data_IF_574949519745
#
_entry.id   IF_574949519745
#
_cell.length_a   1.000
_cell.length_b   1.000
_cell.length_c   1.000
_cell.angle_alpha   90.00
_cell.angle_beta   90.00
_cell.angle_gamma   90.00
#
_symmetry.space_group_name_H-M   'P 1'
#
loop_
_entity.id
_entity.type
_entity.pdbx_description
1 polymer ?
#
# COMPACT_ATOMS: atom_id res chain seq x y z
N UNK A 1 -27.38 -28.84 2.68
CA UNK A 1 -28.90 -27.96 2.22
C UNK A 1 -28.62 -27.97 0.63
N UNK A 2 -29.74 -28.54 -0.34
CA UNK A 2 -29.19 -28.17 -1.68
C UNK A 2 -28.54 -29.42 -2.35
N UNK A 3 -28.65 -30.26 -2.41
CA UNK A 3 -27.84 -31.19 -4.13
C UNK A 3 -28.36 -30.61 -4.97
N UNK A 4 -29.33 -30.03 -5.31
CA UNK A 4 -29.39 -29.20 -6.63
C UNK A 4 -29.30 -28.25 -7.51
N UNK A 5 -28.07 -27.38 -6.84
CA UNK A 5 -27.44 -26.17 -7.85
C UNK A 5 -25.97 -26.80 -8.43
N UNK A 6 -25.50 -28.01 -8.90
CA UNK A 6 -24.70 -28.47 -9.61
C UNK A 6 -25.09 -28.48 -11.00
N UNK A 7 -26.40 -28.32 -11.37
CA UNK A 7 -26.81 -28.64 -13.26
C UNK A 7 -27.11 -27.29 -13.08
N UNK A 8 -27.68 -26.22 -12.49
CA UNK A 8 -27.99 -24.70 -13.10
C UNK A 8 -26.75 -24.14 -13.23
N UNK A 9 -26.94 -23.10 -14.36
CA UNK A 9 -26.27 -22.52 -14.55
C UNK A 9 -25.99 -21.10 -13.90
N UNK A 10 -24.61 -20.25 -13.82
CA UNK A 10 -24.33 -19.72 -13.38
C UNK A 10 -26.03 -18.55 -12.88
N UNK A 11 -26.03 -17.94 -14.22
CA UNK A 11 -27.09 -16.96 -15.17
C UNK A 11 -28.43 -17.05 -14.00
N UNK A 12 -28.64 -18.81 -13.82
CA UNK A 12 -30.21 -18.84 -13.54
C UNK A 12 -30.09 -18.86 -11.84
N UNK A 13 -28.91 -18.97 -11.00
CA UNK A 13 -28.62 -18.52 -10.12
C UNK A 13 -29.60 -16.94 -9.60
N UNK A 14 -30.05 -16.74 -8.13
CA UNK A 14 -29.95 -15.30 -7.59
C UNK A 14 -29.43 -14.64 -7.90
N UNK A 15 -29.04 -12.84 -8.30
CA UNK A 15 -28.43 -12.38 -8.04
C UNK A 15 -27.13 -11.93 -7.61
N UNK A 16 -27.70 -12.57 -6.21
CA UNK A 16 -26.65 -12.02 -5.29
C UNK A 16 -25.52 -13.63 -5.03
N UNK A 17 -26.02 -14.46 -5.36
CA UNK A 17 -25.30 -15.68 -5.53
C UNK A 17 -24.70 -15.93 -6.81
N UNK A 18 -24.38 -15.12 -7.62
CA UNK A 18 -23.99 -15.38 -8.74
C UNK A 18 -22.09 -14.10 -8.15
N UNK A 19 -20.84 -15.57 -9.12
CA UNK A 19 -19.89 -14.63 -8.19
C UNK A 19 -19.52 -13.46 -8.41
N UNK A 20 -19.62 -13.31 -9.67
CA UNK A 20 -18.93 -11.80 -9.99
C UNK A 20 -19.98 -10.54 -9.26
N UNK A 21 -20.94 -10.61 -9.84
CA UNK A 21 -22.24 -9.68 -8.76
C UNK A 21 -22.05 -10.02 -6.92
N UNK A 22 -22.13 -10.90 -6.61
CA UNK A 22 -21.71 -11.28 -5.37
C UNK A 22 -20.36 -10.23 -4.96
N UNK A 23 -18.93 -10.56 -5.73
CA UNK A 23 -18.04 -10.19 -5.69
C UNK A 23 -17.95 -8.00 -5.25
N UNK A 24 -18.67 -7.58 -6.78
CA UNK A 24 -19.32 -6.55 -6.43
C UNK A 24 -19.97 -5.58 -5.73
N UNK A 25 -20.61 -6.62 -5.32
CA UNK A 25 -21.77 -5.80 -4.04
C UNK A 25 -21.26 -6.13 -2.02
N UNK A 26 -20.36 -7.14 -1.97
CA UNK A 26 -19.77 -7.54 -0.86
C UNK A 26 -18.77 -7.69 -1.02
N UNK A 27 -17.76 -7.52 -2.06
CA UNK A 27 -15.96 -7.41 -1.98
C UNK A 27 -15.18 -9.34 -1.54
N UNK A 28 -14.59 -9.61 -1.92
CA UNK A 28 -13.71 -10.52 -2.12
C UNK A 28 -13.74 -11.80 -0.96
N UNK A 29 -13.92 -11.29 0.13
CA UNK A 29 -14.03 -11.79 1.49
C UNK A 29 -15.49 -12.53 1.77
N UNK A 30 -16.06 -12.55 0.83
CA UNK A 30 -17.82 -13.35 0.62
C UNK A 30 -17.64 -13.83 -0.02
N UNK A 31 -16.60 -14.60 -1.10
CA UNK A 31 -16.79 -15.64 -1.79
C UNK A 31 -15.72 -16.85 -1.15
N UNK A 32 -16.52 -18.09 -1.30
CA UNK A 32 -15.28 -18.92 -1.36
C UNK A 32 -13.71 -19.21 -2.46
N UNK A 33 -13.01 -19.84 -2.16
CA UNK A 33 -11.91 -20.12 -3.42
C UNK A 33 -12.75 -20.98 -4.20
N UNK A 34 -13.91 -21.87 -4.62
CA UNK A 34 -14.31 -21.79 -5.81
C UNK A 34 -14.64 -20.88 -6.45
N UNK A 35 -15.66 -20.17 -5.79
CA UNK A 35 -16.40 -19.00 -6.37
C UNK A 35 -15.42 -18.12 -7.00
N UNK A 36 -14.42 -17.35 -6.49
CA UNK A 36 -12.75 -16.36 -7.11
C UNK A 36 -12.30 -17.54 -7.91
N UNK A 37 -12.52 -18.83 -8.07
CA UNK A 37 -11.42 -19.48 -9.28
C UNK A 37 -12.36 -19.50 -9.95
N UNK A 38 -13.68 -19.70 -10.26
CA UNK A 38 -14.76 -19.78 -11.34
C UNK A 38 -14.88 -18.29 -11.63
N UNK A 39 -14.54 -17.35 -11.06
CA UNK A 39 -14.64 -15.83 -11.94
C UNK A 39 -13.48 -15.68 -13.02
N UNK A 40 -12.14 -16.33 -12.42
CA UNK A 40 -11.23 -16.84 -13.33
C UNK A 40 -11.15 -17.39 -14.39
N UNK A 41 -11.76 -18.49 -14.66
CA UNK A 41 -12.61 -19.30 -15.49
C UNK A 41 -13.24 -18.83 -16.56
N UNK A 42 -14.07 -17.99 -15.98
CA UNK A 42 -15.54 -17.53 -16.88
C UNK A 42 -16.48 -18.21 -16.67
N UNK A 43 -16.31 -19.34 -17.31
CA UNK A 43 -17.48 -20.41 -17.57
C UNK A 43 -17.19 -21.88 -17.10
N UNK A 44 -18.10 -22.91 -16.62
CA UNK A 44 -17.89 -24.29 -16.61
C UNK A 44 -17.79 -25.02 -17.89
N UNK A 45 -18.43 -26.23 -18.03
CA UNK A 45 -18.60 -26.98 -19.47
C UNK A 45 -20.18 -27.14 -19.46
N UNK A 46 -20.72 -28.30 -20.35
CA UNK A 46 -21.76 -28.49 -20.67
C UNK A 46 -22.43 -29.04 -19.56
N UNK A 47 -21.46 -30.10 -18.83
CA UNK A 47 -21.95 -30.93 -17.15
C UNK A 47 -22.35 -30.28 -15.96
N UNK A 48 -21.41 -29.17 -15.85
CA UNK A 48 -21.39 -28.00 -14.90
C UNK A 48 -20.96 -26.73 -14.63
N UNK A 49 -21.62 -26.63 -14.03
CA UNK A 49 -21.03 -24.58 -13.43
C UNK A 49 -19.66 -24.59 -13.63
N UNK A 50 -19.41 -23.17 -13.49
CA UNK A 50 -17.79 -22.47 -13.51
C UNK A 50 -17.72 -23.04 -11.83
N UNK A 51 -18.48 -23.07 -10.83
CA UNK A 51 -17.99 -23.17 -9.66
C UNK A 51 -17.82 -24.86 -9.48
N UNK A 52 -19.10 -24.89 -9.63
CA UNK A 52 -19.05 -27.02 -9.40
C UNK A 52 -18.09 -27.55 -10.14
N UNK A 53 -17.51 -26.72 -11.16
CA UNK A 53 -15.94 -27.36 -11.78
C UNK A 53 -14.73 -26.90 -10.66
N UNK A 54 -14.93 -25.84 -9.96
CA UNK A 54 -13.47 -25.43 -9.15
C UNK A 54 -13.73 -26.17 -7.99
N UNK A 55 -15.02 -26.53 -7.50
CA UNK A 55 -15.01 -27.02 -6.47
C UNK A 55 -14.76 -28.64 -6.63
N UNK A 56 -14.94 -29.16 -7.84
CA UNK A 56 -14.20 -30.32 -7.93
C UNK A 56 -12.78 -30.47 -8.21
N UNK A 57 -12.10 -29.33 -9.01
CA UNK A 57 -10.80 -29.51 -8.88
C UNK A 57 -10.35 -29.12 -7.48
N UNK A 58 -10.77 -28.79 -7.03
CA UNK A 58 -10.24 -27.76 -5.30
C UNK A 58 -10.33 -29.08 -4.54
N UNK A 59 -11.14 -29.73 -4.82
CA UNK A 59 -11.50 -31.51 -3.90
C UNK A 59 -10.13 -32.19 -4.14
N UNK A 60 -9.79 -32.42 -5.23
CA UNK A 60 -8.43 -33.06 -5.57
C UNK A 60 -7.25 -32.75 -5.45
N UNK A 61 -7.55 -31.17 -4.31
CA UNK A 61 -5.57 -30.94 -4.19
C UNK A 61 -6.09 -30.83 -2.45
N UNK A 62 -7.09 -31.86 -1.53
CA UNK A 62 -7.81 -30.96 0.02
C UNK A 62 -8.11 -29.75 -0.21
N UNK A 63 -8.70 -29.32 -1.23
CA UNK A 63 -8.94 -27.54 -0.58
C UNK A 63 -7.74 -26.70 -0.51
N UNK A 64 -6.68 -26.93 -0.43
CA UNK A 64 -5.45 -26.59 -0.67
C UNK A 64 -4.51 -25.28 -1.59
N UNK A 65 -5.08 -24.11 -1.81
CA UNK A 65 -4.43 -23.46 -2.57
C UNK A 65 -3.10 -23.73 -3.18
N UNK A 66 -2.31 -23.57 -2.19
CA UNK A 66 -0.64 -24.07 -1.61
C UNK A 66 -0.60 -25.62 -2.47
N UNK A 67 -1.37 -26.29 -2.52
CA UNK A 67 -1.25 -27.34 -3.64
C UNK A 67 -1.20 -27.59 -4.80
N UNK A 68 -2.62 -26.35 -5.08
CA UNK A 68 -3.33 -26.29 -6.57
C UNK A 68 -2.30 -25.33 -7.48
N UNK A 69 -1.57 -24.46 -6.48
CA UNK A 69 -0.48 -23.42 -7.08
C UNK A 69 1.32 -24.25 -7.38
N UNK A 70 0.79 -25.63 -6.91
CA UNK A 70 1.79 -26.30 -7.76
C UNK A 70 2.10 -27.16 -8.60
N UNK A 71 0.89 -27.33 -9.21
CA UNK A 71 0.20 -27.99 -10.48
C UNK A 71 1.13 -27.72 -11.55
N UNK A 72 1.07 -28.11 -12.29
CA UNK A 72 1.51 -28.43 -13.80
C UNK A 72 0.14 -28.61 -14.87
N UNK A 73 0.55 -27.36 -16.26
CA UNK A 73 0.15 -27.89 -16.82
C UNK A 73 -1.34 -28.80 -17.42
N UNK A 74 -0.66 -30.08 -17.60
CA UNK A 74 -1.20 -31.52 -17.34
C UNK A 74 -2.07 -31.41 -16.45
N UNK A 75 -2.00 -31.51 -15.28
CA UNK A 75 -2.93 -31.64 -13.93
C UNK A 75 -4.29 -31.42 -14.25
N UNK A 76 -4.27 -29.86 -14.57
CA UNK A 76 -5.42 -28.82 -15.02
C UNK A 76 -5.85 -29.34 -16.10
N UNK A 77 -5.14 -30.23 -17.44
CA UNK A 77 -5.83 -30.70 -18.80
C UNK A 77 -6.79 -32.06 -18.36
N UNK A 78 -6.52 -32.49 -17.15
CA UNK A 78 -7.61 -33.78 -16.93
C UNK A 78 -8.94 -33.29 -16.58
N UNK A 79 -9.49 -31.99 -16.13
CA UNK A 79 -10.83 -31.57 -16.10
C UNK A 79 -11.54 -31.37 -17.59
N UNK A 80 -12.49 -31.75 -17.76
CA UNK A 80 -13.48 -31.53 -18.65
C UNK A 80 -13.77 -29.99 -18.23
N UNK A 81 -13.62 -29.33 -19.23
CA UNK A 81 -14.04 -27.60 -19.04
C UNK A 81 -12.81 -27.05 -19.04
N UNK A 82 -11.85 -27.35 -18.64
CA UNK A 82 -9.85 -26.74 -18.13
C UNK A 82 -9.13 -26.70 -19.25
N UNK A 83 -9.77 -25.67 -20.82
CA UNK A 83 -8.50 -25.88 -21.37
C UNK A 83 -7.93 -24.47 -21.76
N UNK A 84 -6.26 -24.62 -22.52
CA UNK A 84 -5.59 -24.03 -22.31
C UNK A 84 -5.91 -22.42 -21.53
N UNK A 85 -6.50 -21.47 -22.54
CA UNK A 85 -7.08 -20.48 -22.28
C UNK A 85 -7.36 -19.99 -20.54
N UNK A 86 -8.38 -21.23 -19.92
CA UNK A 86 -9.13 -21.14 -18.68
C UNK A 86 -7.30 -21.09 -17.73
N UNK A 87 -6.72 -22.07 -17.94
CA UNK A 87 -5.88 -22.93 -17.34
C UNK A 87 -4.64 -22.02 -17.37
N UNK A 88 -4.20 -20.89 -18.44
CA UNK A 88 -3.19 -19.83 -18.22
C UNK A 88 -4.01 -18.65 -17.81
N UNK A 89 -5.27 -18.54 -17.68
CA UNK A 89 -5.40 -17.65 -16.38
C UNK A 89 -5.41 -17.85 -14.76
N UNK A 90 -5.42 -18.89 -14.64
CA UNK A 90 -5.73 -19.74 -13.22
C UNK A 90 -3.91 -20.08 -12.98
N UNK A 91 -3.10 -20.27 -13.89
CA UNK A 91 -1.69 -20.10 -13.88
C UNK A 91 -1.00 -18.68 -13.34
N UNK A 92 -1.73 -17.66 -14.16
CA UNK A 92 -1.21 -16.45 -14.20
C UNK A 92 -1.75 -15.43 -12.36
N UNK A 93 -3.28 -16.08 -12.50
CA UNK A 93 -3.38 -15.50 -10.51
C UNK A 93 -2.50 -16.20 -9.74
N UNK A 94 -2.05 -17.41 -9.97
CA UNK A 94 -1.95 -18.16 -8.57
C UNK A 94 0.01 -18.02 -8.74
N UNK A 95 0.67 -17.37 -9.71
CA UNK A 95 1.88 -16.78 -10.20
C UNK A 95 1.78 -15.28 -9.39
N UNK A 96 0.76 -14.59 -9.72
CA UNK A 96 0.89 -13.14 -9.18
C UNK A 96 0.57 -13.72 -7.85
N UNK A 97 -0.21 -14.19 -7.32
CA UNK A 97 -0.43 -14.21 -5.62
C UNK A 97 1.09 -14.63 -5.24
N UNK A 98 1.76 -15.76 -5.38
CA UNK A 98 3.13 -16.24 -5.44
C UNK A 98 4.00 -14.99 -4.99
N UNK A 99 3.95 -14.63 -6.26
CA UNK A 99 5.33 -13.42 -6.39
C UNK A 99 4.49 -12.24 -5.17
N UNK A 100 3.42 -11.79 -5.20
CA UNK A 100 3.27 -10.73 -3.99
C UNK A 100 3.01 -11.10 -2.59
N UNK A 101 3.29 -12.75 -2.60
CA UNK A 101 3.36 -13.28 -1.53
C UNK A 101 5.15 -12.87 -0.62
N UNK A 102 5.73 -13.30 -2.18
CA UNK A 102 7.13 -13.31 -1.69
C UNK A 102 7.85 -12.57 -2.33
N UNK A 103 7.41 -10.85 -2.42
CA UNK A 103 7.61 -9.69 -2.89
C UNK A 103 7.84 -9.00 -1.76
N UNK A 104 9.34 -8.98 -1.21
CA UNK A 104 9.89 -7.99 -0.33
C UNK A 104 8.66 -7.10 -0.33
N UNK A 105 8.20 -6.75 0.82
CA UNK A 105 7.82 -5.76 1.38
C UNK A 105 9.23 -4.67 1.77
N UNK A 106 9.47 -3.98 0.63
CA UNK A 106 10.59 -2.92 0.56
C UNK A 106 10.71 -2.51 1.78
N UNK A 107 11.72 -2.78 2.25
CA UNK A 107 12.11 -3.09 3.78
C UNK A 107 12.24 -1.58 4.04
N UNK A 108 10.60 -0.80 4.85
CA UNK A 108 10.52 0.04 5.19
C UNK A 108 11.12 0.56 6.22
N UNK A 109 12.07 1.57 5.60
CA UNK A 109 13.59 1.69 6.58
C UNK A 109 12.61 2.33 8.25
N UNK A 110 13.31 1.60 8.88
CA UNK A 110 12.83 2.69 10.31
C UNK A 110 13.57 3.24 10.84
N UNK A 111 13.08 5.02 11.21
CA UNK A 111 13.26 5.78 11.77
C UNK A 111 13.86 5.35 13.33
N UNK A 112 14.97 5.71 13.31
CA UNK A 112 15.18 5.55 14.73
C UNK A 112 16.04 6.87 15.72
N UNK A 113 16.55 7.11 14.94
CA UNK A 113 17.48 8.97 15.24
C UNK A 113 17.23 9.69 13.88
N UNK A 114 17.00 10.88 14.61
CA UNK A 114 17.73 11.99 13.47
C UNK A 114 18.34 11.94 12.37
N UNK A 115 19.37 11.00 12.18
CA UNK A 115 21.14 10.74 11.04
C UNK A 115 20.24 9.87 10.22
N UNK A 116 18.66 8.42 10.47
CA UNK A 116 18.30 7.97 9.28
C UNK A 116 17.52 9.00 8.68
N UNK A 117 16.61 10.06 8.61
CA UNK A 117 16.21 10.53 8.57
C UNK A 117 17.07 11.90 7.53
N UNK A 118 18.16 12.35 8.01
CA UNK A 118 19.09 12.79 7.56
C UNK A 118 19.86 12.54 6.35
N UNK A 119 20.20 10.91 6.46
CA UNK A 119 20.73 10.17 5.34
C UNK A 119 19.60 9.58 4.02
N UNK A 120 18.43 9.91 4.65
CA UNK A 120 17.02 9.38 3.82
C UNK A 120 16.87 10.77 2.77
N UNK A 121 16.97 11.77 2.96
CA UNK A 121 16.76 13.09 2.34
C UNK A 121 18.35 13.78 1.62
N UNK A 122 18.90 13.45 2.52
CA UNK A 122 20.00 14.10 2.03
C UNK A 122 20.75 13.92 0.33
N UNK A 123 20.79 12.61 -0.03
CA UNK A 123 21.12 12.41 -1.41
C UNK A 123 19.76 13.52 -2.71
N UNK A 124 18.56 13.57 -1.76
CA UNK A 124 17.33 14.23 -2.64
C UNK A 124 17.30 15.85 -2.50
N UNK A 125 17.82 16.57 -1.54
CA UNK A 125 18.00 17.99 -1.06
C UNK A 125 19.01 18.50 -1.03
N UNK A 126 20.33 18.19 -0.94
CA UNK A 126 21.62 18.57 -0.98
C UNK A 126 22.34 19.74 -1.72
N UNK A 127 21.71 19.00 -3.44
CA UNK A 127 21.95 19.72 -4.61
C UNK A 127 21.13 20.44 -5.28
N UNK A 128 19.95 20.84 -4.23
CA UNK A 128 18.51 21.75 -4.58
C UNK A 128 19.37 23.74 -4.47
N UNK A 129 19.08 24.28 -5.64
CA UNK A 129 19.34 25.54 -5.69
C UNK A 129 18.34 26.13 -4.79
N UNK A 130 16.82 25.59 -4.54
CA UNK A 130 16.27 26.11 -3.78
C UNK A 130 15.51 25.74 -3.01
N UNK A 131 15.01 26.07 -1.87
CA UNK A 131 14.02 25.32 -1.05
C UNK A 131 13.03 24.27 -0.96
N UNK A 132 12.87 23.39 -0.42
CA UNK A 132 12.05 22.12 -0.73
C UNK A 132 11.29 22.25 0.92
N UNK A 133 9.92 22.08 1.04
CA UNK A 133 9.57 21.47 2.31
C UNK A 133 9.16 20.17 2.32
N UNK A 134 9.47 19.20 2.99
CA UNK A 134 8.56 17.96 2.76
C UNK A 134 8.22 17.54 3.93
N UNK A 135 7.45 16.62 3.91
CA UNK A 135 6.67 15.66 5.11
C UNK A 135 7.21 13.98 5.10
N UNK A 136 7.97 13.64 5.94
CA UNK A 136 7.71 12.45 5.88
C UNK A 136 6.94 11.60 6.64
N UNK A 137 6.20 10.56 6.58
CA UNK A 137 5.03 9.83 6.94
C UNK A 137 5.51 8.79 7.81
N UNK A 138 4.73 8.58 8.67
CA UNK A 138 5.38 7.18 9.56
C UNK A 138 4.09 6.60 10.50
N UNK A 139 4.15 5.08 10.31
CA UNK A 139 3.31 4.89 10.87
C UNK A 139 3.71 4.92 12.71
N UNK A 140 2.90 3.83 13.77
CA UNK A 140 3.50 3.81 15.08
C UNK A 140 4.93 3.51 15.46
N UNK A 141 5.23 2.55 15.12
CA UNK A 141 6.72 1.75 14.67
C UNK A 141 7.26 2.65 13.89
N UNK A 142 7.61 3.81 13.88
CA UNK A 142 8.16 5.07 12.81
C UNK A 142 8.95 4.21 11.85
N UNK A 143 8.39 3.15 10.82
CA UNK A 143 8.67 2.66 9.70
C UNK A 143 7.73 3.66 8.75
N UNK A 144 8.70 4.23 7.66
CA UNK A 144 8.41 5.00 6.82
C UNK A 144 7.64 4.25 5.67
N UNK A 145 5.86 5.27 5.43
CA UNK A 145 5.05 4.57 4.84
C UNK A 145 5.27 5.45 3.60
N UNK A 146 5.87 6.72 3.41
CA UNK A 146 5.69 7.40 2.58
C UNK A 146 6.22 9.16 2.55
N UNK A 147 7.02 9.77 1.38
CA UNK A 147 7.47 10.91 2.01
C UNK A 147 6.70 12.04 0.82
N UNK A 148 6.48 13.28 1.07
CA UNK A 148 5.69 14.17 0.64
C UNK A 148 5.89 15.46 0.18
N UNK A 149 6.55 16.03 -1.00
CA UNK A 149 7.01 17.47 -1.01
C UNK A 149 5.32 18.32 -1.25
N UNK A 150 5.77 19.10 0.21
CA UNK A 150 5.01 19.99 0.47
C UNK A 150 4.72 21.36 -0.60
N UNK A 151 6.45 22.39 -0.79
CA UNK A 151 6.52 23.22 -0.91
C UNK A 151 7.49 22.93 -1.67
N UNK A 152 7.62 23.86 -2.78
CA UNK A 152 9.11 24.27 -2.90
C UNK A 152 9.02 25.81 -3.76
N UNK A 153 10.13 26.48 -2.67
CA UNK A 153 10.37 27.86 -3.04
C UNK A 153 10.84 28.63 -3.87
N UNK A 154 10.60 29.73 -4.21
CA UNK A 154 11.12 30.96 -4.65
C UNK A 154 12.22 31.64 -3.97
N UNK A 155 13.26 32.68 -4.59
CA UNK A 155 14.30 33.27 -3.63
C UNK A 155 13.61 33.82 -2.38
N UNK A 156 12.27 34.26 -1.87
CA UNK A 156 12.09 34.72 -0.57
C UNK A 156 11.34 33.86 0.16
N UNK A 157 11.75 32.30 0.15
CA UNK A 157 11.10 31.09 1.32
C UNK A 157 10.38 30.54 0.04
N UNK A 158 9.53 29.45 0.97
CA UNK A 158 8.47 28.63 1.07
C UNK A 158 7.59 28.53 1.49
N UNK A 159 6.44 28.89 1.30
CA UNK A 159 4.97 29.10 2.04
C UNK A 159 4.39 27.67 2.52
N UNK A 160 4.10 27.25 3.55
CA UNK A 160 3.47 25.93 3.93
C UNK A 160 2.12 25.68 4.40
N UNK A 161 1.04 25.19 3.64
CA UNK A 161 -0.39 25.21 4.50
C UNK A 161 -0.43 24.38 5.62
N UNK A 162 -0.58 23.81 6.90
CA UNK A 162 -0.58 23.26 7.81
C UNK A 162 -2.13 22.42 7.62
N UNK A 163 -2.56 23.19 6.55
CA UNK A 163 -3.97 21.78 6.33
C UNK A 163 -3.51 21.19 5.09
N UNK A 164 -2.84 21.00 4.58
CA UNK A 164 -1.57 20.02 3.29
C UNK A 164 -1.60 19.53 3.89
N UNK A 165 -0.33 20.09 5.08
CA UNK A 165 0.45 18.75 6.14
C UNK A 165 0.18 17.52 6.33
N UNK A 166 -1.20 18.05 7.69
CA UNK A 166 -2.43 17.31 8.30
C UNK A 166 -3.10 16.56 7.46
N UNK A 167 -3.18 16.97 6.00
CA UNK A 167 -4.36 16.32 4.63
C UNK A 167 -3.45 15.27 4.43
N UNK A 168 -2.13 15.02 4.32
CA UNK A 168 -1.35 14.18 3.42
C UNK A 168 -1.50 13.41 5.18
N UNK A 169 -1.21 13.66 6.56
CA UNK A 169 -0.81 12.67 7.10
C UNK A 169 -2.13 11.62 7.55
N UNK A 170 -2.89 12.36 7.23
CA UNK A 170 -4.31 11.49 7.23
C UNK A 170 -4.39 10.69 6.19
N UNK A 171 -4.26 10.78 5.19
CA UNK A 171 -4.68 10.29 3.38
C UNK A 171 -3.60 8.77 3.78
N UNK A 172 -2.77 9.25 4.59
CA UNK A 172 -1.43 8.24 4.83
C UNK A 172 -1.86 7.47 5.61
N UNK A 173 -2.62 7.61 6.83
CA UNK A 173 -2.93 6.53 8.11
C UNK A 173 -1.78 6.95 8.93
N UNK A 174 -0.71 8.40 8.70
CA UNK A 174 0.13 8.55 9.49
C UNK A 174 -0.07 8.80 11.14
N UNK A 175 0.86 7.93 11.92
CA UNK A 175 1.01 8.26 13.39
C UNK A 175 1.69 9.73 13.78
N UNK A 176 2.71 9.07 13.26
CA UNK A 176 3.92 10.20 13.23
C UNK A 176 4.41 10.99 12.16
N UNK A 177 4.94 12.37 12.27
CA UNK A 177 5.11 12.65 11.08
C UNK A 177 6.58 13.71 11.32
N UNK A 178 7.40 13.47 10.27
CA UNK A 178 8.82 14.84 10.54
C UNK A 178 8.58 15.64 9.24
N UNK A 179 9.21 17.16 9.60
CA UNK A 179 9.53 17.80 8.72
C UNK A 179 10.73 17.86 8.11
N UNK A 180 10.90 18.53 6.94
CA UNK A 180 12.31 18.41 6.55
C UNK A 180 12.55 19.49 5.14
N UNK A 181 13.25 19.93 5.32
CA UNK A 181 13.37 21.33 4.47
C UNK A 181 14.94 21.42 4.43
N UNK A 182 15.43 22.39 3.24
CA UNK A 182 16.95 22.62 3.06
C UNK A 182 17.05 24.28 2.77
N UNK A 183 18.35 24.32 3.23
CA UNK A 183 18.56 25.67 3.14
C UNK A 183 20.17 25.52 1.99
N UNK A 184 19.62 25.88 0.62
CA UNK A 184 20.69 26.03 -0.39
C UNK A 184 22.10 26.44 0.07
N UNK A 185 22.07 27.79 1.15
CA UNK A 185 22.97 28.76 1.64
C UNK A 185 24.00 27.17 2.66
N UNK A 186 23.82 26.23 2.86
CA UNK A 186 24.26 25.43 3.50
C UNK A 186 24.48 25.82 5.14
N UNK A 187 23.66 26.90 5.61
CA UNK A 187 23.41 27.12 7.20
C UNK A 187 22.26 26.40 7.71
N UNK A 188 22.53 25.63 8.46
CA UNK A 188 21.47 24.99 9.20
C UNK A 188 20.34 25.27 10.15
N UNK A 189 20.84 26.81 10.64
CA UNK A 189 20.27 27.21 11.73
C UNK A 189 18.74 27.76 11.41
N UNK A 190 17.65 27.49 12.02
CA UNK A 190 16.59 27.65 12.06
C UNK A 190 16.16 29.34 11.78
N UNK A 191 15.44 29.70 10.99
CA UNK A 191 15.22 30.79 10.84
C UNK A 191 13.17 31.41 11.83
N UNK A 192 13.10 32.18 12.22
CA UNK A 192 11.96 32.63 12.50
C UNK A 192 10.67 32.17 12.32
N UNK A 193 10.37 31.42 10.75
CA UNK A 193 9.66 31.60 9.89
C UNK A 193 9.63 29.87 10.38
N UNK A 194 11.05 29.05 10.47
CA UNK A 194 11.01 27.63 10.75
C UNK A 194 10.24 27.38 11.60
N UNK A 195 10.84 27.87 13.24
CA UNK A 195 10.76 27.67 14.25
C UNK A 195 8.29 27.87 14.20
N UNK A 196 8.58 29.36 13.64
CA UNK A 196 6.63 29.06 13.53
C UNK A 196 5.66 28.57 13.11
N UNK A 197 6.32 28.05 12.06
CA UNK A 197 5.94 26.58 10.95
C UNK A 197 5.61 25.56 11.88
N UNK A 198 7.14 24.90 12.29
CA UNK A 198 7.13 23.88 13.59
C UNK A 198 5.87 24.09 14.46
N UNK A 199 6.12 25.08 15.22
CA UNK A 199 5.21 24.90 16.64
C UNK A 199 3.79 25.16 15.89
N UNK A 200 3.34 25.87 14.90
CA UNK A 200 1.78 25.61 14.39
C UNK A 200 1.38 24.26 13.84
N UNK A 201 2.64 23.43 13.10
CA UNK A 201 2.32 22.02 12.84
C UNK A 201 2.19 21.40 14.08
N UNK A 202 3.20 21.64 14.85
CA UNK A 202 3.02 20.39 16.13
C UNK A 202 1.62 21.00 17.02
N UNK A 203 0.78 21.83 17.10
CA UNK A 203 -0.19 21.86 17.60
C UNK A 203 -1.17 21.42 17.30
N UNK A 204 -1.55 21.58 15.45
CA UNK A 204 -2.14 20.92 14.90
C UNK A 204 -2.63 19.04 14.94
N UNK A 205 -1.20 18.68 14.51
CA UNK A 205 -0.63 17.79 14.60
C UNK A 205 -1.19 17.08 15.84
N UNK A 206 -0.77 17.45 17.63
CA UNK A 206 -1.60 17.16 18.12
C UNK A 206 -3.07 17.04 18.46
N UNK A 207 -3.88 18.31 17.95
CA UNK A 207 -5.08 17.91 18.08
C UNK A 207 -5.62 16.78 17.17
N UNK A 208 -5.13 16.40 16.06
CA UNK A 208 -5.37 14.82 15.07
C UNK A 208 -4.60 13.36 15.83
N UNK A 209 -4.18 13.68 17.02
CA UNK A 209 -3.45 12.35 17.70
C UNK A 209 -2.42 11.59 16.75
N UNK A 210 -1.41 13.07 16.13
CA UNK A 210 -0.57 12.59 14.90
C UNK A 210 0.75 13.50 15.96
N UNK A 211 2.23 12.53 15.72
CA UNK A 211 3.19 13.35 16.83
C UNK A 211 3.88 13.67 15.57
N UNK A 212 4.42 15.31 15.32
CA UNK A 212 5.67 15.78 15.22
C UNK A 212 6.40 15.21 16.04
N UNK A 213 7.41 14.78 15.17
CA UNK A 213 8.11 13.44 16.09
C UNK A 213 10.07 15.05 15.69
N UNK A 214 9.62 15.03 14.73
CA UNK A 214 10.99 16.24 14.43
C UNK A 214 10.88 17.07 13.20
N UNK A 215 11.34 18.10 13.28
CA UNK A 215 11.76 19.12 12.15
C UNK A 215 13.20 18.70 12.14
N UNK A 216 13.90 18.27 10.71
CA UNK A 216 15.23 18.16 10.06
C UNK A 216 15.38 19.82 9.04
N UNK A 217 16.47 20.71 9.21
CA UNK A 217 16.68 21.24 8.16
C UNK A 217 18.20 21.06 7.97
N UNK A 218 18.48 20.69 6.23
CA UNK A 218 19.11 20.02 5.69
C UNK A 218 19.98 21.13 5.07
N UNK A 219 21.40 20.77 5.26
CA UNK A 219 22.90 21.69 4.72
C UNK A 219 23.05 20.59 3.69
N UNK A 220 24.62 21.05 3.10
CA UNK A 220 25.03 20.09 2.20
C UNK A 220 25.96 19.30 3.04
N UNK A 221 26.33 19.58 4.22
CA UNK A 221 27.25 18.18 4.80
C UNK A 221 26.85 17.74 6.26
N UNK A 222 25.80 19.03 6.67
CA UNK A 222 25.73 18.95 7.90
C UNK A 222 23.87 18.76 8.20
N UNK A 223 22.99 18.42 9.21
CA UNK A 223 21.82 18.94 9.55
C UNK A 223 21.41 19.77 10.35
N UNK A 224 20.78 20.36 11.19
CA UNK A 224 19.69 20.29 12.56
C UNK A 224 18.52 19.98 12.52
N UNK A 225 18.60 19.64 13.68
CA UNK A 225 16.86 18.20 13.78
C UNK A 225 16.48 19.09 15.33
N UNK A 226 15.21 19.83 15.27
CA UNK A 226 14.77 20.38 16.55
C UNK A 226 14.33 19.73 17.70
N UNK A 227 14.56 18.29 17.07
CA UNK A 227 14.31 17.63 18.33
C UNK A 227 15.51 17.02 19.22
N UNK A 228 16.21 16.96 17.97
CA UNK A 228 17.99 16.83 18.95
C UNK A 228 18.23 17.77 20.48
N UNK A 229 17.91 19.30 19.22
CA UNK A 229 18.27 20.61 20.45
C UNK A 229 17.06 20.85 21.53
N UNK A 230 16.13 20.10 21.34
CA UNK A 230 15.18 20.31 22.90
C UNK A 230 14.07 21.16 22.75
N UNK A 231 13.50 21.52 20.90
CA UNK A 231 12.80 22.19 20.96
C UNK A 231 11.63 22.06 21.39
N UNK A 232 10.70 20.32 21.34
CA UNK A 232 9.44 19.79 21.82
C UNK A 232 9.25 19.25 22.70
#
# INVERSE_FOLDING_TARGET
>A
MNSNKSHLKITQWAEEDRPREKLLKKGASALTNAELLAILIGSGNKEESAVSLMQRVLRTCNNSLNLLAQWHLKEFLQFKGLGIAKVSSLLAALEIAKRKATESTLHQPQIRYSNDIYELFQPILRDLTHEELWLLLLNQANKVLDSAKISSGGIDGTYADIRIILKQALLYNACNIVLIHNHPSGNCTPSSQDKELTQKVYNGAQLMNIHLLDHLIIGQTNYYSFADEGFF
#
